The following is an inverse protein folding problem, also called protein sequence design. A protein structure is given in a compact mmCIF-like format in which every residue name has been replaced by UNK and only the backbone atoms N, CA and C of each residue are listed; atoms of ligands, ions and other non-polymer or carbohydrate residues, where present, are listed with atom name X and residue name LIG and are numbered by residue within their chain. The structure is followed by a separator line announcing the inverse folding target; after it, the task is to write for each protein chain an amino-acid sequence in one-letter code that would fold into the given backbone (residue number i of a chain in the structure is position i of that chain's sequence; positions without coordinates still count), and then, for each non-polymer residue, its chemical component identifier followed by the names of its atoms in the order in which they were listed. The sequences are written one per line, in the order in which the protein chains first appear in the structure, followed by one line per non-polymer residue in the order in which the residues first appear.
data_IF_108311863621
#
_entry.id   IF_108311863621
#
_cell.length_a   1.000
_cell.length_b   1.000
_cell.length_c   1.000
_cell.angle_alpha   90.00
_cell.angle_beta   90.00
_cell.angle_gamma   90.00
#
_symmetry.space_group_name_H-M   'P 1'
#
loop_
_entity.id
_entity.type
_entity.pdbx_description
1 polymer ?
#
# COMPACT_ATOMS: atom_id res chain seq x y z
N UNK A 1 -38.96 -14.10 -41.75
CA UNK A 1 -37.89 -13.11 -40.23
C UNK A 1 -36.88 -13.90 -39.64
N UNK A 2 -36.21 -13.68 -39.62
CA UNK A 2 -35.01 -14.05 -38.40
C UNK A 2 -35.15 -13.44 -37.56
N UNK A 3 -34.34 -14.44 -36.39
CA UNK A 3 -34.16 -13.68 -35.01
C UNK A 3 -32.81 -13.18 -35.02
N UNK A 4 -33.01 -12.11 -34.43
CA UNK A 4 -31.86 -11.37 -33.99
C UNK A 4 -30.99 -11.82 -32.91
N UNK A 5 -29.60 -11.65 -32.61
CA UNK A 5 -29.20 -12.02 -31.71
C UNK A 5 -28.65 -11.68 -30.21
N UNK A 6 -29.53 -12.03 -29.36
CA UNK A 6 -29.41 -11.15 -28.03
C UNK A 6 -27.86 -11.51 -27.39
N UNK A 7 -27.45 -10.00 -27.59
CA UNK A 7 -26.77 -9.27 -27.07
C UNK A 7 -26.19 -9.88 -26.18
N UNK A 8 -25.15 -10.50 -25.43
CA UNK A 8 -24.35 -10.87 -24.18
C UNK A 8 -23.97 -10.04 -23.55
N UNK A 9 -25.01 -9.51 -22.20
CA UNK A 9 -24.43 -8.55 -21.20
C UNK A 9 -23.82 -8.97 -20.24
N UNK A 10 -22.47 -8.95 -19.88
CA UNK A 10 -21.41 -8.61 -19.19
C UNK A 10 -21.84 -8.78 -17.80
N UNK A 11 -21.00 -10.25 -17.54
CA UNK A 11 -20.59 -11.15 -16.30
C UNK A 11 -19.19 -10.33 -15.86
N UNK A 12 -18.58 -9.11 -16.66
CA UNK A 12 -17.56 -8.86 -16.04
C UNK A 12 -17.48 -7.46 -15.01
N UNK A 13 -18.86 -7.25 -14.85
CA UNK A 13 -18.97 -5.29 -13.66
C UNK A 13 -18.57 -5.72 -12.41
N UNK A 14 -18.91 -6.80 -11.83
CA UNK A 14 -19.11 -6.83 -10.60
C UNK A 14 -17.46 -6.66 -9.92
N UNK A 15 -16.32 -7.52 -10.47
CA UNK A 15 -15.31 -7.82 -9.88
C UNK A 15 -14.46 -6.94 -10.10
N UNK A 16 -14.15 -5.66 -11.33
CA UNK A 16 -13.73 -4.84 -11.46
C UNK A 16 -14.23 -3.83 -10.64
N UNK A 17 -15.23 -3.37 -10.34
CA UNK A 17 -15.49 -2.82 -9.49
C UNK A 17 -15.73 -2.34 -8.06
N UNK A 18 -15.42 -4.14 -8.11
CA UNK A 18 -14.88 -4.20 -6.32
C UNK A 18 -13.50 -4.00 -6.06
N UNK A 19 -12.56 -3.81 -7.08
CA UNK A 19 -11.10 -3.53 -7.04
C UNK A 19 -11.13 -1.90 -7.61
N UNK A 20 -11.73 -1.24 -8.22
CA UNK A 20 -11.78 0.10 -8.34
C UNK A 20 -12.11 1.06 -6.77
N UNK A 21 -12.39 1.16 -5.98
CA UNK A 21 -12.56 1.68 -4.48
C UNK A 21 -11.40 1.02 -3.90
N UNK A 22 -10.59 -0.05 -3.96
CA UNK A 22 -9.36 -0.69 -3.25
C UNK A 22 -8.18 0.50 -3.78
N UNK A 23 -8.22 0.53 -5.03
CA UNK A 23 -7.29 1.34 -5.69
C UNK A 23 -7.43 2.99 -5.64
N UNK A 24 -8.42 3.23 -5.06
CA UNK A 24 -8.54 4.47 -4.93
C UNK A 24 -8.48 4.95 -3.42
N UNK A 25 -8.73 3.72 -2.78
CA UNK A 25 -7.92 3.73 -0.74
C UNK A 25 -6.90 4.32 -0.99
N UNK A 26 -5.97 3.00 -2.19
CA UNK A 26 -4.28 2.76 -1.81
C UNK A 26 -3.60 4.22 -2.38
N UNK A 27 -4.31 4.90 -3.69
CA UNK A 27 -3.90 5.99 -4.25
C UNK A 27 -4.28 7.05 -3.22
N UNK A 28 -4.89 7.37 -2.33
CA UNK A 28 -4.83 8.25 -1.18
C UNK A 28 -4.31 8.50 0.20
N UNK A 29 -3.97 6.64 0.36
CA UNK A 29 -2.79 6.70 1.01
C UNK A 29 -1.53 6.92 0.83
N UNK A 30 -1.28 6.96 -0.43
CA UNK A 30 0.13 6.83 -1.04
C UNK A 30 0.60 8.35 -1.32
N UNK A 31 -0.39 8.97 -1.69
CA UNK A 31 -0.63 10.76 -1.79
C UNK A 31 -0.48 10.87 -0.36
N UNK A 32 -1.13 10.96 0.90
CA UNK A 32 -0.70 11.23 1.96
C UNK A 32 0.42 10.56 2.54
N UNK A 33 1.52 9.31 2.15
CA UNK A 33 2.69 8.82 2.14
C UNK A 33 3.65 10.13 2.00
N UNK A 34 3.81 10.33 0.61
CA UNK A 34 4.35 11.74 -0.41
C UNK A 34 4.26 12.67 0.30
N UNK A 35 3.16 13.51 0.55
CA UNK A 35 2.54 14.26 1.25
C UNK A 35 3.93 14.68 2.81
N UNK A 36 3.81 13.04 3.73
CA UNK A 36 4.07 13.33 4.79
C UNK A 36 5.92 13.17 4.52
N UNK A 37 6.35 12.29 3.52
CA UNK A 37 7.89 12.33 3.25
C UNK A 37 8.51 14.02 2.60
N UNK A 38 7.80 14.73 1.60
CA UNK A 38 7.97 15.62 1.72
C UNK A 38 8.03 16.71 2.71
N UNK A 39 6.96 16.31 3.70
CA UNK A 39 6.89 17.78 4.78
C UNK A 39 8.64 17.11 5.56
N UNK A 40 8.73 16.37 5.90
CA UNK A 40 9.58 15.87 7.07
C UNK A 40 10.98 15.78 6.48
N UNK A 41 11.53 15.97 4.95
CA UNK A 41 13.12 15.89 4.53
C UNK A 41 12.89 17.10 4.31
N UNK A 42 12.14 18.20 4.37
CA UNK A 42 12.21 19.89 4.76
C UNK A 42 13.62 20.09 5.38
N UNK A 43 13.91 19.12 6.65
CA UNK A 43 14.94 19.27 7.24
C UNK A 43 16.55 18.83 6.70
N UNK A 44 16.27 18.46 5.09
CA UNK A 44 18.22 18.57 4.68
C UNK A 44 17.89 19.76 3.58
N UNK A 45 16.96 20.74 4.03
CA UNK A 45 17.18 22.14 3.62
C UNK A 45 17.17 23.11 4.66
N UNK A 46 17.57 22.55 5.77
CA UNK A 46 17.33 23.49 7.93
C UNK A 46 15.72 24.04 7.18
N UNK A 47 14.73 23.68 6.84
CA UNK A 47 13.67 24.39 6.83
C UNK A 47 12.48 23.48 7.99
N UNK A 48 11.86 24.45 8.49
CA UNK A 48 10.40 24.17 9.05
C UNK A 48 8.87 23.79 8.72
N UNK A 49 9.05 22.54 9.05
CA UNK A 49 7.55 22.07 8.37
C UNK A 49 6.30 22.74 8.90
N UNK A 50 5.77 23.58 7.50
CA UNK A 50 4.36 24.45 7.49
C UNK A 50 3.53 23.79 8.96
N UNK A 51 2.82 24.44 9.67
CA UNK A 51 1.77 24.22 10.64
C UNK A 51 0.66 23.50 10.07
N UNK A 52 0.04 24.19 9.05
CA UNK A 52 -1.07 23.46 8.22
C UNK A 52 -0.68 22.32 7.70
N UNK A 53 0.80 21.93 7.37
CA UNK A 53 1.08 20.62 6.51
C UNK A 53 1.44 19.38 7.90
N UNK A 54 2.11 20.16 9.10
CA UNK A 54 2.44 19.10 10.27
C UNK A 54 0.52 18.64 10.54
N UNK A 55 -0.14 19.37 10.77
CA UNK A 55 -1.97 18.94 11.38
C UNK A 55 -2.53 18.58 10.16
N UNK A 56 -2.15 18.61 8.65
CA UNK A 56 -2.83 17.52 7.67
C UNK A 56 -2.43 16.02 7.87
N UNK A 57 -0.62 16.54 8.25
CA UNK A 57 -0.22 14.76 8.26
C UNK A 57 0.07 14.14 9.42
N UNK A 58 -0.37 14.86 10.59
CA UNK A 58 -0.97 14.47 11.83
C UNK A 58 -2.24 13.72 11.58
N UNK A 59 -3.16 14.06 11.53
CA UNK A 59 -4.42 13.86 11.11
C UNK A 59 -4.62 12.63 10.03
N UNK A 60 -3.46 12.48 8.86
CA UNK A 60 -3.46 10.89 8.47
C UNK A 60 -2.61 10.57 8.26
N UNK A 61 -2.05 10.28 9.46
CA UNK A 61 -1.26 9.21 10.32
C UNK A 61 -1.80 8.16 10.32
N UNK A 62 -2.81 7.67 11.20
CA UNK A 62 -3.46 6.55 11.50
C UNK A 62 -4.38 5.29 10.03
N UNK A 63 -4.61 6.54 8.69
CA UNK A 63 -5.34 6.39 7.75
C UNK A 63 -4.08 5.83 6.56
N UNK A 64 -2.68 6.16 6.69
CA UNK A 64 -1.43 6.21 5.71
C UNK A 64 -1.30 4.58 5.70
N UNK A 65 -0.26 4.32 6.27
CA UNK A 65 0.44 2.80 6.12
C UNK A 65 -1.04 1.72 7.00
N UNK A 66 -1.72 2.24 7.93
CA UNK A 66 -2.61 1.08 8.38
C UNK A 66 -3.55 0.92 7.70
N UNK A 67 -3.77 1.99 6.44
CA UNK A 67 -5.08 1.37 5.82
C UNK A 67 -4.72 1.01 4.42
N UNK A 68 -3.06 0.68 3.87
CA UNK A 68 -2.46 0.21 3.31
C UNK A 68 -2.24 -1.27 4.03
N UNK A 69 -1.60 -1.58 4.90
CA UNK A 69 -1.70 -3.04 5.39
C UNK A 69 -3.31 -3.73 5.83
N UNK A 70 -4.56 -2.66 5.84
CA UNK A 70 -5.78 -3.60 5.91
C UNK A 70 -6.01 -3.95 4.93
N UNK A 71 -6.11 -3.10 3.76
CA UNK A 71 -6.00 -3.53 2.11
C UNK A 71 -5.22 -4.76 1.87
N UNK A 72 -4.09 -5.35 2.41
CA UNK A 72 -3.57 -6.07 1.84
C UNK A 72 -3.75 -7.31 2.53
N UNK A 73 -3.87 -6.89 3.98
CA UNK A 73 -4.82 -8.38 4.30
C UNK A 73 -6.23 -8.74 3.37
N UNK A 74 -6.87 -7.38 2.77
CA UNK A 74 -7.85 -7.93 2.01
C UNK A 74 -7.95 -8.83 1.16
N UNK A 75 -6.17 -8.66 1.00
CA UNK A 75 -6.34 -9.87 -0.57
C UNK A 75 -5.40 -10.84 -0.35
N UNK A 76 -5.56 -11.24 1.12
CA UNK A 76 -5.08 -12.54 1.56
C UNK A 76 -5.26 -13.99 0.97
N UNK A 77 -6.69 -13.78 1.25
CA UNK A 77 -7.45 -15.45 1.06
C UNK A 77 -7.22 -15.71 -0.81
N UNK A 78 -7.31 -15.15 -1.39
CA UNK A 78 -6.90 -15.12 -3.06
C UNK A 78 -5.52 -15.60 -3.06
N UNK A 79 -4.42 -15.14 -2.52
CA UNK A 79 -3.07 -14.71 -2.31
C UNK A 79 -2.66 -16.62 -2.14
N UNK A 80 -3.20 -16.88 -0.83
CA UNK A 80 -3.07 -18.24 -0.26
C UNK A 80 -3.34 -19.62 -0.69
N UNK A 81 -5.15 -19.54 -1.05
CA UNK A 81 -5.43 -20.27 -2.24
C UNK A 81 -4.78 -20.39 -3.31
N UNK A 82 -3.45 -20.23 -3.96
CA UNK A 82 -2.81 -20.97 -4.75
C UNK A 82 -1.87 -21.70 -4.23
N UNK A 83 -1.73 -22.01 -2.99
CA UNK A 83 -0.67 -22.62 -2.71
C UNK A 83 0.92 -22.03 -2.40
N UNK A 84 1.16 -22.32 -1.64
CA UNK A 84 2.29 -21.96 -0.28
C UNK A 84 3.68 -21.76 -1.04
N UNK A 85 4.13 -22.39 -2.19
CA UNK A 85 5.15 -22.01 -3.19
C UNK A 85 4.98 -21.18 -4.41
N UNK A 86 3.65 -20.79 -4.60
CA UNK A 86 3.12 -20.03 -6.03
C UNK A 86 2.95 -18.26 -5.05
N UNK A 87 2.17 -18.74 -3.60
CA UNK A 87 2.20 -17.44 -2.81
C UNK A 87 3.38 -17.25 -2.52
N UNK A 88 4.73 -17.73 -1.92
CA UNK A 88 5.91 -17.49 -1.37
C UNK A 88 6.59 -16.54 -2.58
N UNK A 89 6.44 -17.54 -3.53
CA UNK A 89 7.51 -16.85 -5.24
C UNK A 89 6.65 -15.36 -5.27
N UNK A 90 5.76 -15.41 -5.60
CA UNK A 90 4.47 -14.54 -6.04
C UNK A 90 4.81 -13.22 -4.56
N UNK A 91 4.96 -12.95 -3.85
CA UNK A 91 5.16 -12.41 -2.75
C UNK A 91 6.75 -11.48 -3.12
N UNK A 92 7.58 -12.61 -2.96
CA UNK A 92 9.06 -12.56 -3.21
C UNK A 92 9.49 -11.71 -4.38
N UNK A 93 8.35 -12.02 -5.61
CA UNK A 93 8.87 -11.08 -6.83
C UNK A 93 7.98 -10.14 -6.64
N UNK A 94 6.87 -9.81 -5.91
CA UNK A 94 5.99 -8.25 -5.75
C UNK A 94 6.47 -7.37 -5.01
N UNK A 95 6.96 -7.82 -4.27
CA UNK A 95 7.26 -7.45 -2.64
C UNK A 95 8.84 -7.53 -2.24
N UNK A 96 9.91 -8.45 -2.42
CA UNK A 96 11.11 -8.47 -1.66
C UNK A 96 11.72 -8.16 -3.08
N UNK A 97 11.75 -8.04 -3.92
CA UNK A 97 12.54 -7.96 -5.22
C UNK A 97 12.77 -6.49 -5.34
N UNK A 98 11.25 -5.85 -5.40
CA UNK A 98 11.71 -4.04 -4.89
C UNK A 98 11.96 -3.77 -3.79
N UNK A 99 11.80 -4.43 -2.90
CA UNK A 99 12.57 -4.26 -1.19
C UNK A 99 14.13 -3.69 -1.34
N UNK A 100 14.38 -4.96 -1.75
CA UNK A 100 15.97 -5.49 -1.49
C UNK A 100 17.11 -4.31 -3.26
N UNK A 101 16.09 -4.79 -4.01
CA UNK A 101 16.92 -3.62 -5.31
C UNK A 101 16.78 -1.89 -4.79
N UNK A 102 15.60 -1.31 -4.32
CA UNK A 102 15.30 0.25 -3.97
C UNK A 102 15.86 0.26 -2.86
N UNK A 103 16.09 -0.67 -2.09
CA UNK A 103 17.65 -0.71 -0.78
C UNK A 103 18.56 -0.07 -1.30
N UNK A 104 19.51 -0.93 -2.00
CA UNK A 104 20.37 -0.55 -2.87
C UNK A 104 20.69 0.34 -3.40
N UNK A 105 19.75 1.02 -4.15
CA UNK A 105 19.45 1.96 -5.07
C UNK A 105 19.44 3.46 -3.92
N UNK A 106 19.22 3.05 -3.18
CA UNK A 106 19.18 3.99 -1.77
C UNK A 106 19.99 4.75 -1.50
N UNK A 107 20.55 3.07 -0.78
CA UNK A 107 22.10 3.92 -0.57
C UNK A 107 23.05 4.19 -1.37
N UNK A 108 22.95 3.51 -2.75
CA UNK A 108 23.81 4.45 -3.72
C UNK A 108 23.23 5.76 -3.73
N UNK A 109 22.59 6.64 -3.78
CA UNK A 109 22.02 8.26 -3.77
C UNK A 109 22.25 8.65 -2.36
N UNK A 110 22.40 7.79 -1.33
CA UNK A 110 22.39 8.63 0.26
C UNK A 110 23.88 8.46 0.68
N UNK A 111 24.66 7.43 -0.16
CA UNK A 111 26.23 7.15 0.32
C UNK A 111 27.30 7.27 -1.02
N UNK A 112 26.90 8.33 -1.40
CA UNK A 112 27.73 8.20 -3.28
C UNK A 112 29.13 7.34 -2.70
N UNK A 113 29.92 7.57 -1.88
CA UNK A 113 31.13 7.27 -1.57
C UNK A 113 31.69 5.72 -1.43
N UNK A 114 30.19 4.89 -1.65
CA UNK A 114 30.48 3.25 -1.52
C UNK A 114 31.52 2.84 -0.40
N UNK A 115 31.59 3.33 0.52
CA UNK A 115 33.31 2.94 1.36
C UNK A 115 32.32 1.89 2.31
N UNK A 116 33.39 1.49 3.35
CA UNK A 116 32.84 0.47 4.39
C UNK A 116 31.33 1.49 5.33
N UNK A 117 31.04 2.50 5.01
CA UNK A 117 30.03 2.96 5.77
C UNK A 117 28.77 2.76 4.69
N UNK A 118 28.68 2.90 4.20
CA UNK A 118 27.27 2.53 2.72
C UNK A 118 27.18 0.96 3.35
N UNK A 119 28.15 0.25 3.55
CA UNK A 119 27.50 -1.20 4.19
C UNK A 119 27.40 -1.62 5.13
N UNK A 120 28.09 -0.81 6.33
CA UNK A 120 27.43 -0.59 7.89
C UNK A 120 26.17 0.09 7.70
N UNK A 121 25.67 0.94 6.97
CA UNK A 121 24.36 1.25 6.75
C UNK A 121 23.58 0.35 5.27
N UNK A 122 23.44 -0.29 5.00
CA UNK A 122 23.03 -1.09 4.23
C UNK A 122 22.34 -2.68 4.78
N UNK A 123 23.19 -3.16 5.31
CA UNK A 123 22.90 -4.23 6.21
C UNK A 123 22.05 -3.95 6.93
N UNK A 124 22.38 -3.49 8.27
CA UNK A 124 21.26 -2.99 9.22
C UNK A 124 19.92 -2.37 8.19
N UNK A 125 19.69 -1.81 7.45
CA UNK A 125 18.70 -1.37 7.04
C UNK A 125 17.81 -2.49 5.86
N UNK A 126 18.70 -3.69 5.62
CA UNK A 126 18.03 -4.70 4.96
C UNK A 126 17.18 -5.85 6.33
N UNK A 127 18.02 -5.69 7.40
CA UNK A 127 17.47 -6.46 8.05
C UNK A 127 16.17 -5.40 9.22
N UNK A 128 16.44 -4.38 9.26
CA UNK A 128 15.49 -3.55 10.34
C UNK A 128 14.43 -2.91 9.80
N UNK A 129 14.55 -2.46 8.31
CA UNK A 129 14.03 -2.00 7.37
C UNK A 129 14.32 -0.30 7.67
N UNK A 130 15.84 0.00 8.54
CA UNK A 130 16.14 0.98 8.96
C UNK A 130 15.86 2.69 7.56
N UNK A 131 15.37 2.07 6.85
CA UNK A 131 14.97 3.22 5.50
C UNK A 131 13.48 3.51 5.69
N UNK A 132 13.12 3.70 4.44
CA UNK A 132 12.04 4.66 3.79
C UNK A 132 11.55 3.48 3.60
N UNK A 133 11.78 2.02 3.72
CA UNK A 133 11.31 1.13 3.00
C UNK A 133 10.79 0.22 3.99
N UNK A 134 10.51 0.39 5.14
CA UNK A 134 10.31 -0.55 6.28
C UNK A 134 9.00 -0.99 6.48
N UNK A 135 7.93 -0.23 5.54
CA UNK A 135 7.01 -1.29 5.45
C UNK A 135 6.98 -1.94 4.52
N UNK A 136 7.45 -2.66 3.20
CA UNK A 136 7.89 -3.64 2.40
C UNK A 136 8.37 -4.60 2.89
N UNK A 137 8.95 -4.25 3.97
CA UNK A 137 9.79 -4.90 4.89
C UNK A 137 8.84 -5.98 5.69
N UNK A 138 7.90 -5.06 6.88
CA UNK A 138 7.38 -5.57 7.15
C UNK A 138 5.97 -6.27 6.89
N UNK A 139 5.57 -5.85 5.49
CA UNK A 139 4.65 -6.25 4.49
C UNK A 139 5.37 -7.92 3.83
N UNK A 140 6.38 -8.67 3.92
CA UNK A 140 7.43 -9.58 3.95
C UNK A 140 7.49 -10.47 4.91
N UNK A 141 7.34 -10.00 5.90
CA UNK A 141 7.33 -10.22 7.49
C UNK A 141 5.67 -10.60 7.98
N UNK A 142 5.02 -10.26 7.49
CA UNK A 142 3.31 -10.29 7.63
C UNK A 142 2.75 -11.31 6.70
N UNK A 143 3.50 -11.16 5.66
CA UNK A 143 3.21 -12.76 4.40
C UNK A 143 3.44 -13.82 4.86
N UNK A 144 4.77 -13.81 5.59
CA UNK A 144 5.20 -14.87 6.17
C UNK A 144 4.82 -15.19 7.75
N UNK A 145 4.73 -14.70 8.19
CA UNK A 145 3.77 -14.81 9.50
C UNK A 145 2.27 -15.56 9.65
N UNK A 146 1.70 -14.74 7.75
CA UNK A 146 0.30 -15.28 7.34
C UNK A 146 0.41 -17.07 7.50
N UNK A 147 1.52 -17.05 6.57
CA UNK A 147 1.77 -18.83 6.52
C UNK A 147 1.99 -19.70 7.75
N UNK A 148 2.54 -19.12 9.03
CA UNK A 148 2.33 -19.58 10.12
C UNK A 148 0.83 -19.83 10.71
N UNK A 149 0.23 -18.35 11.12
CA UNK A 149 -0.95 -18.67 11.45
C UNK A 149 -2.23 -18.94 10.60
N UNK A 150 -2.19 -19.30 9.08
CA UNK A 150 -2.89 -19.19 8.30
C UNK A 150 -4.37 -20.58 8.70
N UNK A 151 -4.07 -21.54 9.52
CA UNK A 151 -5.14 -22.36 10.29
C UNK A 151 -5.64 -22.21 11.78
N UNK A 152 -5.46 -20.75 12.12
CA UNK A 152 -5.51 -19.92 13.46
C UNK A 152 -6.89 -19.32 12.85
N UNK A 153 -7.76 -19.09 13.78
CA UNK A 153 -8.43 -18.50 14.26
C UNK A 153 -8.13 -16.58 13.58
N UNK A 154 -8.47 -15.84 13.08
CA UNK A 154 -8.15 -14.64 12.23
C UNK A 154 -8.07 -13.61 14.05
N UNK A 155 -9.40 -13.23 14.46
CA UNK A 155 -9.80 -12.34 15.18
C UNK A 155 -8.64 -12.81 16.37
N UNK A 156 -8.98 -13.38 17.32
CA UNK A 156 -8.20 -14.36 17.93
C UNK A 156 -6.44 -13.50 18.23
N UNK A 157 -6.36 -14.20 16.89
CA UNK A 157 -4.78 -13.70 16.89
C UNK A 157 -3.71 -12.88 16.83
N UNK A 158 -5.43 -11.74 16.13
CA UNK A 158 -5.22 -10.40 16.00
C UNK A 158 -5.34 -9.76 17.53
N UNK A 159 -6.34 -10.05 18.30
CA UNK A 159 -6.50 -9.86 19.70
C UNK A 159 -4.69 -9.95 20.62
N UNK A 160 -4.34 -11.05 20.50
CA UNK A 160 -3.28 -11.24 21.18
C UNK A 160 -2.27 -10.45 20.69
N UNK A 161 -2.12 -10.07 19.68
CA UNK A 161 -1.01 -9.10 19.15
C UNK A 161 -1.55 -7.93 19.52
N UNK A 162 -2.68 -7.33 19.33
CA UNK A 162 -3.09 -5.65 20.17
C UNK A 162 -2.62 -5.82 21.34
N UNK A 163 -2.53 -7.14 22.10
CA UNK A 163 -2.29 -7.05 23.64
C UNK A 163 -0.12 -6.86 23.59
N UNK A 164 -0.24 -7.64 22.82
CA UNK A 164 1.68 -7.57 23.58
C UNK A 164 2.18 -5.90 22.44
N UNK A 165 1.00 -5.77 21.71
CA UNK A 165 1.47 -3.96 21.50
C UNK A 165 1.58 -3.01 22.35
N UNK A 166 0.00 -3.35 23.16
CA UNK A 166 0.08 -2.05 24.09
C UNK A 166 0.83 -2.72 25.75
N UNK A 167 0.99 -3.76 25.29
CA UNK A 167 1.63 -4.46 26.76
C UNK A 167 3.70 -4.35 26.48
N UNK A 168 4.05 -3.44 25.41
CA UNK A 168 5.17 -3.64 25.04
C UNK A 168 5.76 -2.93 26.04
N UNK A 169 6.76 -3.47 26.87
CA UNK A 169 7.66 -2.72 27.47
C UNK A 169 8.91 -1.59 26.56
N UNK A 170 9.21 -0.32 27.51
CA UNK A 170 10.00 0.40 26.77
C UNK A 170 11.08 0.21 25.97
N UNK A 171 11.69 -1.16 26.89
CA UNK A 171 12.85 -1.43 25.91
C UNK A 171 12.67 -2.43 24.38
N UNK A 172 11.06 -2.71 24.31
CA UNK A 172 11.09 -3.28 22.86
C UNK A 172 9.53 -2.46 22.74
N UNK A 173 9.35 -1.19 22.77
CA UNK A 173 8.75 -0.50 21.96
C UNK A 173 8.89 0.06 20.68
N UNK A 174 9.90 -0.61 19.96
CA UNK A 174 10.25 -0.71 18.55
C UNK A 174 9.07 -2.17 17.71
N UNK A 175 8.75 -2.95 19.00
CA UNK A 175 7.79 -4.02 18.59
C UNK A 175 6.04 -3.93 18.73
N UNK A 176 5.77 -2.53 18.97
CA UNK A 176 4.33 -2.24 19.27
C UNK A 176 3.51 -2.05 17.98
N UNK A 177 4.50 -1.10 17.12
CA UNK A 177 4.17 -0.59 15.76
C UNK A 177 4.16 -1.76 14.44
N UNK A 178 5.13 -2.76 14.64
CA UNK A 178 4.87 -3.90 13.68
C UNK A 178 3.56 -5.01 14.44
N UNK A 179 3.22 -5.23 15.74
CA UNK A 179 2.56 -5.95 16.24
C UNK A 179 1.22 -5.55 15.71
N UNK A 180 0.57 -4.20 16.05
CA UNK A 180 -0.37 -3.38 15.94
C UNK A 180 -0.63 -3.47 14.23
N UNK A 181 0.30 -3.44 13.89
CA UNK A 181 -0.26 -3.29 12.29
C UNK A 181 -0.28 -4.40 11.59
N UNK A 182 0.34 -5.53 12.23
CA UNK A 182 -0.06 -7.39 11.82
C UNK A 182 -1.04 -7.36 12.51
N UNK A 183 -1.99 -6.94 13.67
CA UNK A 183 -3.30 -7.25 13.98
C UNK A 183 -4.45 -6.34 12.68
N UNK A 184 -3.98 -5.76 12.21
CA UNK A 184 -4.77 -4.71 10.96
C UNK A 184 -4.94 -5.50 10.02
N UNK A 185 -3.28 -6.30 9.28
CA UNK A 185 -3.57 -6.99 8.91
C UNK A 185 -4.39 -8.41 8.36
N UNK A 186 -4.35 -9.05 10.13
CA UNK A 186 -5.09 -10.27 10.07
C UNK A 186 -6.88 -10.07 10.19
N UNK A 187 -6.99 -8.29 10.59
CA UNK A 187 -8.67 -7.97 10.72
C UNK A 187 -8.95 -7.25 8.90
N UNK A 188 -7.75 -7.21 8.25
CA UNK A 188 -8.30 -7.29 6.70
C UNK A 188 -8.57 -8.40 6.07
N UNK A 189 -7.64 -9.62 6.43
CA UNK A 189 -8.09 -10.87 5.97
C UNK A 189 -9.64 -11.89 6.41
N UNK A 190 -9.64 -11.36 7.82
CA UNK A 190 -10.71 -11.93 8.43
C UNK A 190 -11.87 -11.04 7.44
N UNK A 191 -12.28 -9.87 7.32
CA UNK A 191 -12.87 -8.73 6.73
C UNK A 191 -12.67 -9.29 5.16
N UNK A 192 -12.23 -10.65 4.70
CA UNK A 192 -12.56 -10.74 3.26
C UNK A 192 -12.81 -12.18 3.36
N UNK A 193 -12.72 -12.87 4.35
CA UNK A 193 -13.33 -14.10 4.83
C UNK A 193 -14.89 -13.96 4.80
N UNK A 194 -15.65 -12.26 5.30
CA UNK A 194 -16.41 -12.22 5.49
C UNK A 194 -17.15 -11.04 4.48
N UNK A 195 -17.15 -11.56 3.66
CA UNK A 195 -17.66 -10.52 2.25
C UNK A 195 -18.61 -9.85 2.47
N UNK A 196 -19.95 -10.50 3.00
CA UNK A 196 -21.66 -10.17 3.76
C UNK A 196 -20.88 -9.13 4.58
N UNK A 197 -20.31 -9.08 5.48
CA UNK A 197 -20.45 -7.97 6.38
C UNK A 197 -19.33 -6.84 5.96
N UNK A 198 -18.82 -6.76 5.03
CA UNK A 198 -17.88 -5.87 4.46
C UNK A 198 -18.73 -5.01 3.65
N UNK A 199 -19.10 -6.00 2.67
CA UNK A 199 -20.46 -5.15 1.81
C UNK A 199 -21.90 -4.32 2.21
N UNK A 200 -21.87 -5.23 3.22
CA UNK A 200 -23.00 -3.87 4.45
C UNK A 200 -22.46 -2.58 4.49
N UNK A 201 -21.26 -2.84 5.57
CA UNK A 201 -20.55 -2.13 5.80
C UNK A 201 -19.72 -0.63 5.07
N UNK A 202 -19.39 -1.28 3.80
CA UNK A 202 -19.03 -0.06 3.24
C UNK A 202 -20.11 0.46 1.95
N UNK A 203 -21.28 0.02 2.59
CA UNK A 203 -22.92 0.77 1.78
C UNK A 203 -23.24 1.12 2.83
N UNK A 204 -23.58 0.98 4.02
CA UNK A 204 -24.71 1.62 4.41
C UNK A 204 -23.84 3.10 5.30
N UNK A 205 -25.06 4.05 4.88
CA UNK A 205 -24.73 5.29 5.18
C UNK A 205 -24.67 5.29 6.92
N UNK A 206 -25.48 4.82 7.74
CA UNK A 206 -25.48 4.63 9.52
C UNK A 206 -24.18 4.07 9.71
N UNK A 207 -23.41 2.90 8.83
CA UNK A 207 -22.52 2.97 9.54
C UNK A 207 -21.29 3.79 9.13
N UNK A 208 -21.36 4.77 8.18
CA UNK A 208 -20.58 5.59 7.83
C UNK A 208 -20.55 7.03 8.42
N UNK A 209 -21.98 7.40 9.07
CA UNK A 209 -21.91 7.93 9.86
C UNK A 209 -21.24 7.62 11.62
N UNK A 210 -21.95 6.83 11.73
CA UNK A 210 -21.17 5.80 13.22
C UNK A 210 -19.87 5.99 13.13
N UNK A 211 -19.09 5.53 12.38
CA UNK A 211 -17.84 5.78 12.07
C UNK A 211 -17.20 7.13 12.01
N UNK A 212 -17.81 8.05 11.61
CA UNK A 212 -17.24 9.56 11.28
C UNK A 212 -17.53 10.26 12.84
N UNK A 213 -18.52 9.26 14.01
CA UNK A 213 -18.35 10.06 14.73
C UNK A 213 -17.73 9.31 15.97
N UNK A 214 -17.29 8.18 15.64
CA UNK A 214 -15.69 7.38 16.21
C UNK A 214 -14.64 8.18 16.36
N UNK A 215 -14.58 8.12 14.29
CA UNK A 215 -13.00 9.01 14.49
C UNK A 215 -13.30 10.20 14.87
N UNK A 216 -14.29 11.46 14.93
CA UNK A 216 -14.19 12.22 15.45
C UNK A 216 -13.69 12.53 16.94
N UNK A 217 -14.33 11.56 17.55
CA UNK A 217 -14.17 11.08 19.29
C UNK A 217 -12.70 10.97 19.59
N UNK A 218 -12.44 9.86 18.37
CA UNK A 218 -11.00 9.66 18.06
C UNK A 218 -9.77 10.43 18.84
N UNK A 219 -9.96 11.18 17.53
CA UNK A 219 -8.78 12.70 17.39
C UNK A 219 -9.32 13.83 18.53
N UNK A 220 -10.31 13.76 19.52
CA UNK A 220 -10.84 14.44 20.75
C UNK A 220 -9.99 14.10 21.55
N UNK A 221 -9.99 12.53 21.66
CA UNK A 221 -9.73 11.94 23.06
C UNK A 221 -8.34 11.31 23.10
N UNK A 222 -7.56 10.93 22.09
CA UNK A 222 -6.93 9.57 22.40
C UNK A 222 -5.44 10.76 20.79
N UNK A 223 -4.42 10.25 21.60
CA UNK A 223 -3.35 10.70 20.34
C UNK A 223 -3.35 9.91 19.38
N UNK A 224 -3.83 10.13 17.85
CA UNK A 224 -4.00 9.33 16.86
C UNK A 224 -2.43 9.57 15.84
N UNK A 225 -1.45 10.22 16.11
CA UNK A 225 -0.34 10.32 15.75
C UNK A 225 0.92 9.06 15.81
N UNK A 226 0.54 8.40 16.56
CA UNK A 226 1.37 7.06 16.59
C UNK A 226 0.42 5.84 16.18
N UNK A 227 1.27 4.91 16.04
CA UNK A 227 0.56 3.71 15.21
C UNK A 227 0.53 2.71 16.50
N UNK A 228 -0.46 2.37 17.20
CA UNK A 228 -0.65 1.69 18.61
C UNK A 228 -2.20 1.29 18.88
N UNK A 229 -2.10 0.28 19.60
CA UNK A 229 -3.95 0.02 19.82
C UNK A 229 -4.37 1.50 20.11
N UNK A 230 -4.46 2.10 21.11
CA UNK A 230 -5.13 2.92 21.04
C UNK A 230 -5.63 4.12 20.39
N UNK A 231 -5.22 3.76 19.02
CA UNK A 231 -5.60 5.02 18.06
C UNK A 231 -6.49 3.19 16.93
N UNK A 232 -6.83 2.26 17.05
CA UNK A 232 -7.34 1.36 16.81
C UNK A 232 -8.89 1.45 16.31
N UNK A 233 -9.58 2.42 17.13
CA UNK A 233 -11.08 2.84 17.00
C UNK A 233 -10.96 3.63 15.40
N UNK A 234 -10.19 4.89 16.00
CA UNK A 234 -10.40 5.92 14.66
C UNK A 234 -9.34 5.45 13.45
N UNK A 235 -8.11 4.30 13.70
CA UNK A 235 -8.03 3.67 12.66
C UNK A 235 -8.92 3.13 11.41
N UNK A 236 -10.21 2.18 12.38
CA UNK A 236 -11.02 1.62 11.68
C UNK A 236 -11.91 2.27 11.28
N UNK A 237 -12.10 3.05 11.94
CA UNK A 237 -13.70 4.09 11.82
C UNK A 237 -13.06 5.13 9.90
N UNK A 238 -12.28 5.65 10.55
CA UNK A 238 -11.56 6.54 9.10
C UNK A 238 -11.02 5.70 8.12
N UNK A 239 -11.02 4.15 8.02
CA UNK A 239 -10.92 3.41 7.20
C UNK A 239 -12.32 3.09 6.52
N UNK A 240 -13.30 2.99 7.51
CA UNK A 240 -14.80 2.58 6.71
C UNK A 240 -15.40 4.14 6.09
N UNK A 241 -15.09 5.25 6.65
CA UNK A 241 -15.45 6.51 6.33
C UNK A 241 -15.17 6.40 4.85
N UNK A 242 -13.44 6.28 4.78
CA UNK A 242 -12.72 6.45 2.97
C UNK A 242 -13.49 5.00 2.16
N UNK A 243 -14.05 3.94 3.00
CA UNK A 243 -14.43 2.83 1.95
C UNK A 243 -15.77 3.19 1.44
N UNK A 244 -16.39 3.96 2.34
CA UNK A 244 -17.96 4.49 2.18
C UNK A 244 -17.69 5.21 1.08
N UNK A 245 -16.67 6.13 0.92
CA UNK A 245 -16.85 7.50 -0.08
C UNK A 245 -16.54 6.85 -1.08
N UNK A 246 -15.24 6.30 -1.23
CA UNK A 246 -14.64 5.35 -2.36
C UNK A 246 -15.41 4.71 -2.76
N UNK A 247 -16.19 3.77 -2.38
CA UNK A 247 -17.35 2.63 -2.96
C UNK A 247 -18.12 3.58 -3.91
N UNK A 248 -18.41 4.57 -3.37
CA UNK A 248 -19.29 5.49 -4.37
C UNK A 248 -19.25 6.32 -5.22
N UNK A 249 -18.24 7.09 -4.98
CA UNK A 249 -17.29 7.80 -6.23
C UNK A 249 -15.94 7.14 -7.35
N UNK A 250 -15.94 5.93 -7.01
CA UNK A 250 -14.35 5.38 -7.22
C UNK A 250 -14.84 5.17 -9.08
N UNK A 251 -16.02 5.03 -9.71
CA UNK A 251 -16.05 5.06 -10.88
C UNK A 251 -16.06 6.50 -11.95
N UNK A 252 -16.07 7.79 -10.75
CA UNK A 252 -15.72 9.00 -11.60
C UNK A 252 -14.48 8.78 -12.40
N UNK A 253 -14.59 9.51 -13.57
CA UNK A 253 -13.22 9.58 -14.44
C UNK A 253 -12.49 10.70 -13.40
N UNK A 254 -12.96 11.51 -12.90
CA UNK A 254 -12.20 12.45 -11.76
C UNK A 254 -11.19 11.60 -11.37
N UNK A 255 -11.24 10.43 -10.33
CA UNK A 255 -10.64 9.77 -9.63
C UNK A 255 -9.65 8.65 -10.49
N UNK A 256 -9.62 8.93 -11.92
CA UNK A 256 -8.26 8.22 -12.76
C UNK A 256 -6.91 7.73 -11.99
N UNK A 257 -6.49 9.37 -11.84
CA UNK A 257 -5.35 9.43 -10.70
C UNK A 257 -5.55 8.97 -10.17
N UNK A 258 -5.97 8.94 -9.04
CA UNK A 258 -5.96 8.12 -7.48
C UNK A 258 -6.01 6.29 -7.71
N UNK A 259 -7.10 6.32 -8.79
CA UNK A 259 -7.22 4.69 -8.63
C UNK A 259 -5.36 4.12 -9.56
N UNK A 260 -5.04 4.69 -10.81
CA UNK A 260 -3.72 4.83 -11.24
C UNK A 260 -2.79 4.91 -10.10
N UNK A 261 -2.30 5.51 -9.77
CA UNK A 261 -0.96 5.28 -8.16
C UNK A 261 -2.01 4.45 -7.39
N UNK A 262 -2.63 3.83 -7.16
CA UNK A 262 -3.50 2.87 -6.05
C UNK A 262 -2.79 1.34 -7.00
N UNK A 263 -3.34 1.33 -8.21
CA UNK A 263 -2.48 0.07 -9.37
C UNK A 263 -1.36 -0.10 -9.65
N UNK A 264 -0.39 1.28 -9.79
CA UNK A 264 0.78 1.08 -9.49
C UNK A 264 1.69 1.55 -8.20
N UNK A 265 1.01 0.70 -7.32
CA UNK A 265 1.21 1.61 -5.47
C UNK A 265 2.92 1.36 -5.19
N UNK A 266 3.29 -0.10 -5.75
CA UNK A 266 5.19 -0.14 -5.33
C UNK A 266 5.67 0.94 -5.92
N UNK A 267 5.19 1.29 -7.62
CA UNK A 267 6.26 1.84 -8.12
C UNK A 267 6.37 3.47 -7.21
N UNK A 268 5.00 4.00 -7.15
CA UNK A 268 5.16 5.23 -6.84
C UNK A 268 5.76 5.24 -4.92
N UNK A 269 5.54 3.81 -4.46
CA UNK A 269 5.95 4.10 -2.88
C UNK A 269 7.47 3.81 -2.79
N UNK A 270 8.30 2.97 -4.28
CA UNK A 270 9.55 3.05 -3.58
C UNK A 270 10.32 4.23 -4.54
N UNK A 271 9.90 5.10 -5.45
CA UNK A 271 10.34 6.03 -6.19
C UNK A 271 10.19 7.89 -5.59
N UNK A 272 9.08 7.90 -4.38
CA UNK A 272 8.80 8.78 -4.25
C UNK A 272 9.71 9.42 -3.01
N UNK A 273 10.62 8.90 -2.45
CA UNK A 273 11.50 9.22 -1.42
C UNK A 273 12.75 9.52 -1.65
N UNK A 274 13.78 8.73 -2.53
CA UNK A 274 15.02 9.33 -3.24
C UNK A 274 14.43 10.54 -4.11
N UNK A 275 13.67 10.97 -4.77
CA UNK A 275 13.36 11.78 -5.71
C UNK A 275 12.38 13.33 -4.86
N UNK A 276 12.25 13.19 -3.53
CA UNK A 276 11.93 14.15 -2.68
C UNK A 276 13.43 14.37 -2.29
N UNK A 277 14.44 13.18 -1.61
CA UNK A 277 15.35 13.37 -1.47
C UNK A 277 16.40 14.16 -1.99
N UNK A 278 16.75 14.16 -2.92
CA UNK A 278 17.35 14.57 -3.92
C UNK A 278 16.87 16.11 -4.67
N UNK A 279 16.21 15.90 -4.54
CA UNK A 279 14.95 17.63 -4.70
C UNK A 279 15.74 18.73 -3.12
N UNK A 280 15.68 18.21 -2.23
CA UNK A 280 15.61 18.80 -0.88
C UNK A 280 17.08 18.96 -1.07
N UNK A 281 17.72 18.53 -1.45
CA UNK A 281 19.45 18.64 -1.49
C UNK A 281 19.45 19.11 -2.57
N UNK A 282 19.58 19.41 -3.70
CA UNK A 282 19.44 20.89 -4.49
C UNK A 282 18.97 22.16 -4.18
N UNK A 283 18.07 22.16 -3.39
CA UNK A 283 17.21 22.99 -3.07
C UNK A 283 18.18 23.93 -1.76
N UNK A 284 18.79 22.84 -1.10
CA UNK A 284 19.67 23.30 -0.10
C UNK A 284 20.98 23.66 -0.47
N UNK A 285 21.64 23.42 -1.57
CA UNK A 285 22.64 23.70 -2.64
C UNK A 285 22.39 25.13 -2.93
N UNK A 286 20.94 25.36 -3.40
CA UNK A 286 20.92 26.64 -4.32
C UNK A 286 20.08 27.80 -3.19
N UNK A 287 20.07 27.45 -2.35
CA UNK A 287 20.05 28.13 -1.15
C UNK A 287 17.85 28.98 -1.03
N UNK A 288 17.49 27.59 -1.93
CA UNK A 288 16.06 27.96 -1.91
C UNK A 288 15.55 27.81 -0.52
N UNK A 289 14.42 29.12 -0.09
CA UNK A 289 13.96 29.34 1.53
C UNK A 289 12.04 28.85 1.65
N UNK A 290 11.99 28.81 0.42
CA UNK A 290 10.33 28.58 0.50
C UNK A 290 9.85 27.05 0.65
N UNK A 291 9.51 26.65 2.20
CA UNK A 291 8.87 25.37 2.31
C UNK A 291 7.69 24.96 2.11
N UNK A 292 6.88 25.92 1.56
CA UNK A 292 5.59 25.31 1.00
C UNK A 292 6.11 25.22 0.05
N UNK A 293 6.29 25.57 -0.91
CA UNK A 293 7.22 25.33 -2.73
C UNK A 293 8.02 24.29 -2.90
N UNK A 294 8.47 24.05 -1.95
CA UNK A 294 9.92 22.70 -1.96
C UNK A 294 8.43 21.72 -1.39
N UNK A 295 7.64 21.76 -0.77
CA UNK A 295 6.66 20.77 -0.41
C UNK A 295 6.21 20.50 -1.38
N UNK A 296 5.35 21.29 -1.99
CA UNK A 296 4.49 21.44 -3.63
C UNK A 296 5.51 20.86 -4.71
N UNK A 297 6.37 21.03 -5.13
CA UNK A 297 7.70 20.79 -6.03
C UNK A 297 7.79 19.20 -6.01
N UNK A 298 8.57 19.22 -4.40
CA UNK A 298 9.08 17.89 -4.90
C UNK A 298 7.89 16.64 -4.46
N UNK A 299 6.56 16.91 -3.85
CA UNK A 299 5.38 15.81 -3.60
C UNK A 299 5.10 15.68 -5.43
N UNK A 300 5.02 17.07 -6.02
CA UNK A 300 4.60 16.86 -7.24
C UNK A 300 5.43 16.46 -8.51
N UNK A 301 6.68 16.17 -8.59
CA UNK A 301 7.68 15.96 -9.13
C UNK A 301 7.77 14.35 -8.48
N UNK A 302 7.44 13.80 -7.53
CA UNK A 302 7.81 12.36 -6.89
C UNK A 302 6.28 11.60 -7.64
N UNK A 303 5.31 12.30 -7.66
CA UNK A 303 4.00 11.67 -8.09
C UNK A 303 3.89 11.40 -9.39
N UNK A 304 4.61 12.71 -10.38
CA UNK A 304 5.21 12.65 -11.77
C UNK A 304 6.37 11.45 -11.77
N UNK A 305 7.40 11.57 -11.30
CA UNK A 305 8.45 10.44 -11.77
C UNK A 305 8.01 9.20 -11.28
N UNK A 306 6.77 8.98 -10.70
CA UNK A 306 5.79 7.67 -10.68
C UNK A 306 5.23 7.46 -11.39
N UNK A 307 4.51 8.36 -11.85
CA UNK A 307 3.57 8.21 -13.20
C UNK A 307 4.19 7.77 -14.54
N UNK A 308 5.27 8.60 -14.65
CA UNK A 308 5.92 8.30 -15.76
C UNK A 308 6.87 6.71 -15.80
N UNK A 309 7.44 6.83 -14.61
CA UNK A 309 7.30 5.26 -14.51
C UNK A 309 6.71 4.05 -14.72
N UNK A 310 5.42 4.54 -14.05
CA UNK A 310 4.47 2.94 -14.10
C UNK A 310 4.12 2.93 -15.55
N UNK A 311 3.74 3.88 -16.14
CA UNK A 311 3.45 4.24 -17.41
C UNK A 311 4.70 3.68 -18.84
N UNK A 312 5.90 3.78 -18.02
CA UNK A 312 7.32 3.26 -18.97
C UNK A 312 7.54 1.78 -19.16
N UNK A 313 6.60 1.38 -17.88
CA UNK A 313 7.65 -0.12 -17.36
C UNK A 313 6.64 -1.15 -18.27
N UNK A 314 5.44 -1.33 -19.21
CA UNK A 314 5.23 -2.14 -20.25
C UNK A 314 6.01 -1.79 -21.15
N UNK A 315 6.63 -1.30 -21.81
CA UNK A 315 7.48 -0.52 -22.97
C UNK A 315 8.77 -0.79 -22.46
N UNK A 316 9.31 -0.56 -21.47
CA UNK A 316 10.48 -1.46 -21.51
C UNK A 316 11.35 -2.07 -20.45
N UNK A 317 12.37 -3.24 -20.61
CA UNK A 317 12.45 -4.15 -20.09
C UNK A 317 13.28 -3.40 -19.04
N UNK A 318 14.20 -2.43 -19.57
CA UNK A 318 14.79 -1.59 -18.03
C UNK A 318 13.73 -1.07 -17.03
N UNK A 319 13.24 -0.29 -17.11
CA UNK A 319 12.05 -0.35 -16.30
C UNK A 319 11.73 -0.75 -15.46
N UNK A 320 10.90 -2.05 -16.53
CA UNK A 320 10.16 -3.28 -15.94
C UNK A 320 10.97 -4.45 -14.52
N UNK A 321 12.66 -3.88 -15.00
CA UNK A 321 13.37 -4.83 -14.23
C UNK A 321 13.94 -4.05 -12.78
N UNK A 322 13.07 -2.18 -12.75
CA UNK A 322 13.24 -1.88 -11.65
C UNK A 322 12.30 -2.04 -10.46
N UNK A 323 10.97 -2.92 -11.14
CA UNK A 323 9.76 -3.43 -10.51
C UNK A 323 9.36 -4.58 -10.40
N UNK A 324 10.06 -5.50 -11.24
CA UNK A 324 9.76 -7.22 -11.24
C UNK A 324 11.08 -7.78 -11.52
N UNK A 325 10.76 -8.78 -10.61
CA UNK A 325 11.36 -9.66 -10.88
C UNK A 325 11.77 -10.72 -12.20
N UNK A 326 13.21 -11.23 -12.60
CA UNK A 326 13.19 -11.42 -14.16
C UNK A 326 12.39 -12.59 -13.99
N UNK A 327 12.27 -13.03 -15.30
CA UNK A 327 11.10 -13.98 -16.20
C UNK A 327 11.10 -15.26 -14.61
N UNK A 328 12.56 -15.84 -14.29
CA UNK A 328 12.16 -17.06 -13.52
C UNK A 328 11.58 -17.09 -11.93
N UNK A 329 11.55 -15.93 -11.98
CA UNK A 329 11.01 -15.62 -10.72
C UNK A 329 9.43 -14.92 -10.37
N UNK A 330 8.90 -14.28 -12.22
CA UNK A 330 7.55 -13.91 -12.01
C UNK A 330 6.85 -15.37 -11.94
N UNK A 331 5.63 -15.32 -11.09
CA UNK A 331 4.57 -16.66 -11.44
C UNK A 331 3.87 -15.90 -12.78
N UNK A 332 4.74 -16.13 -14.24
CA UNK A 332 4.05 -16.05 -14.96
C UNK A 332 2.78 -16.67 -14.96
N UNK A 333 1.57 -16.23 -14.90
CA UNK A 333 0.23 -16.78 -15.48
C UNK A 333 0.84 -17.32 -16.65
N UNK A 334 0.70 -18.09 -17.29
CA UNK A 334 0.96 -17.85 -19.12
C UNK A 334 -0.96 -17.59 -19.23
N UNK A 335 -1.16 -16.52 -20.41
CA UNK A 335 -2.00 -16.11 -21.28
C UNK A 335 -2.65 -17.28 -20.78
N UNK A 336 -4.09 -17.31 -20.23
CA UNK A 336 -5.30 -18.39 -20.30
C UNK A 336 -5.56 -18.11 -22.37
N UNK A 337 -5.05 -18.73 -22.68
CA UNK A 337 -5.16 -19.29 -24.11
C UNK A 337 -6.72 -19.25 -24.05
N UNK A 338 -7.68 -18.27 -24.56
CA UNK A 338 -9.15 -18.11 -25.13
C UNK A 338 -8.71 -19.40 -25.78
N UNK A 339 -9.56 -20.44 -25.61
CA UNK A 339 -10.26 -21.96 -25.25
C UNK A 339 -10.48 -22.32 -26.78
N UNK A 340 -10.00 -22.93 -27.67
CA UNK A 340 -10.46 -23.52 -28.74
C UNK A 340 -11.56 -24.24 -28.53
N UNK A 341 -12.62 -23.75 -28.92
CA UNK A 341 -13.99 -24.60 -28.78
C UNK A 341 -13.96 -25.71 -29.54
N UNK A 342 -13.77 -26.41 -29.14
CA UNK A 342 -14.02 -28.00 -29.57
C UNK A 342 -14.95 -27.87 -30.61
N UNK A 343 -15.58 -28.10 -31.57
CA UNK A 343 -17.18 -28.62 -32.36
C UNK A 343 -16.80 -29.38 -32.12
N UNK A 344 -18.18 -30.29 -32.12
CA UNK A 344 -18.62 -32.02 -31.98
C UNK A 344 -18.04 -32.50 -33.11
N UNK A 345 -17.89 -33.89 -32.87
CA UNK A 345 -17.74 -34.67 -34.03
C UNK A 345 -18.48 -35.02 -35.03
N UNK A 346 -18.25 -34.78 -36.10
CA UNK A 346 -19.09 -34.93 -37.39
C UNK A 346 -19.28 -36.59 -37.63
N UNK A 347 -20.66 -36.96 -37.70
CA UNK A 347 -21.10 -38.35 -37.48
C UNK A 347 -21.50 -38.30 -38.89
N UNK A 348 -20.56 -39.17 -39.84
CA UNK A 348 -20.58 -39.44 -41.32
C UNK A 348 -21.46 -40.97 -41.43
N UNK A 349 -22.02 -41.58 -42.50
CA UNK A 349 -23.11 -41.60 -42.82
C UNK A 349 -22.73 -43.11 -42.77
#
# INVERSE_FOLDING_TARGET
MSPTPGGVVGAGRPAQARADWMDVLRGVALIAVVLFHAGTLLRFADLQVPEGLRAVNGAAAPLRIPLLVLLSGLLMPRSVSKGVRRYARGKLAAVGYPFLLWTVLYGLVYWPGLGVEALAWLVPSLLTGGSYLWYLLFLLVFYAAALVVRHLPRLPVAAVFLVLAELAPDATKHLERPAFLFALFLGGWWLAEHPGLLRTAVRSPLAAVAAAAVLGASYALLDMSRYGPRALPGTLAGALVLAFCAHRVARSGLLRPLRFTGRNSVVFYVVHFPVIYVLMRCADLAGVEGPVLLVVVSAGAALAAGAVLALARPRSGLVRGLFTAPGRWSASGAPVAAGAVGGPPRTSP
#
